data_IF_384908857882
#
_entry.id   IF_384908857882
#
_cell.length_a   1.000
_cell.length_b   1.000
_cell.length_c   1.000
_cell.angle_alpha   90.00
_cell.angle_beta   90.00
_cell.angle_gamma   90.00
#
_symmetry.space_group_name_H-M   'P 1'
#
loop_
_entity.id
_entity.type
_entity.pdbx_description
1 polymer ?
#
# COMPACT_ATOMS: atom_id res chain seq x y z
N UNK A 1 11.53 -4.98 5.06
CA UNK A 1 11.62 -4.92 6.24
C UNK A 1 9.42 -4.33 6.74
N UNK A 2 8.90 -4.40 5.53
CA UNK A 2 7.45 -3.95 5.49
C UNK A 2 6.57 -4.88 5.77
N UNK A 3 6.85 -5.89 5.49
CA UNK A 3 5.54 -7.25 4.81
C UNK A 3 4.78 -7.77 5.65
N UNK A 4 5.11 -8.00 7.23
CA UNK A 4 4.37 -8.15 8.27
C UNK A 4 3.82 -6.79 8.82
N UNK A 5 3.43 -6.22 8.08
CA UNK A 5 2.41 -5.01 8.17
C UNK A 5 1.26 -4.43 7.56
N UNK A 6 2.24 -5.21 6.37
CA UNK A 6 1.06 -4.69 4.87
C UNK A 6 -0.44 -5.37 5.32
N UNK A 7 -1.17 -4.41 5.01
CA UNK A 7 -2.47 -4.42 4.97
C UNK A 7 -3.47 -5.39 3.73
N UNK A 8 -2.13 -5.07 2.80
CA UNK A 8 -2.57 -5.74 1.53
C UNK A 8 -1.20 -5.41 0.54
N UNK A 9 -1.09 -6.63 -0.27
CA UNK A 9 -0.17 -6.75 -1.27
C UNK A 9 -0.67 -6.69 -2.82
N UNK A 10 -0.17 -6.32 -3.91
CA UNK A 10 -0.57 -6.84 -4.90
C UNK A 10 0.85 -6.37 -5.83
N UNK A 11 0.74 -7.00 -7.27
CA UNK A 11 2.08 -6.70 -8.02
C UNK A 11 2.21 -5.71 -8.66
N UNK A 12 3.23 -4.65 -9.01
CA UNK A 12 2.98 -3.59 -9.49
C UNK A 12 3.47 -4.09 -10.97
N UNK A 13 2.27 -3.09 -11.81
CA UNK A 13 2.54 -3.10 -13.19
C UNK A 13 3.54 -2.44 -13.64
N UNK A 14 4.76 -2.53 -14.12
CA UNK A 14 5.64 -1.42 -14.43
C UNK A 14 6.09 -0.59 -16.24
N UNK A 15 4.77 -1.14 -16.59
CA UNK A 15 4.55 -0.18 -17.95
C UNK A 15 3.73 1.20 -17.38
N UNK A 16 3.01 1.10 -16.49
CA UNK A 16 2.41 2.19 -15.92
C UNK A 16 3.27 3.38 -15.12
N UNK A 17 3.38 4.31 -15.29
CA UNK A 17 3.77 5.34 -14.44
C UNK A 17 3.42 5.30 -12.99
N UNK A 18 4.13 5.78 -12.23
CA UNK A 18 3.75 5.90 -10.41
C UNK A 18 2.53 6.12 -9.75
N UNK A 19 2.40 6.99 -10.68
CA UNK A 19 0.57 7.58 -9.33
C UNK A 19 -0.36 6.28 -10.47
N UNK A 20 -0.44 5.91 -11.71
CA UNK A 20 -1.13 4.63 -12.59
C UNK A 20 -0.87 3.68 -11.80
N UNK A 21 0.18 3.46 -11.47
CA UNK A 21 0.68 2.05 -10.28
C UNK A 21 -0.63 2.27 -9.11
N UNK A 22 -0.38 3.21 -8.61
CA UNK A 22 -0.93 3.21 -6.95
C UNK A 22 -2.65 3.19 -7.29
N UNK A 23 -2.86 3.73 -8.63
CA UNK A 23 -4.70 3.33 -8.90
C UNK A 23 -4.67 2.17 -9.25
N UNK A 24 -3.79 1.80 -9.76
CA UNK A 24 -4.01 0.12 -10.16
C UNK A 24 -4.01 -0.63 -8.88
N UNK A 25 -3.00 -0.47 -8.07
CA UNK A 25 -3.23 -1.15 -6.77
C UNK A 25 -4.58 -0.81 -5.76
N UNK A 26 -4.78 -0.16 -6.09
CA UNK A 26 -6.21 0.41 -5.28
C UNK A 26 -7.27 -0.33 -5.63
N UNK A 27 -7.66 -0.22 -7.76
CA UNK A 27 -8.75 -1.72 -7.52
C UNK A 27 -8.59 -2.25 -7.57
N UNK A 28 -7.13 -2.96 -7.58
CA UNK A 28 -6.69 -4.59 -7.25
C UNK A 28 -7.09 -4.86 -5.94
N UNK A 29 -7.12 -4.16 -4.75
CA UNK A 29 -7.20 -4.32 -3.20
C UNK A 29 -9.38 -4.12 -3.14
N UNK A 30 -9.72 -3.20 -4.19
CA UNK A 30 -10.87 -3.38 -4.35
C UNK A 30 -11.56 -4.03 -5.04
N UNK A 31 -11.41 -4.91 -6.02
CA UNK A 31 -11.17 -6.11 -6.35
C UNK A 31 -11.46 -7.62 -5.60
N UNK A 32 -10.06 -7.17 -4.30
CA UNK A 32 -10.33 -8.16 -3.71
C UNK A 32 -11.44 -7.96 -2.55
N UNK A 33 -11.14 -6.67 -1.63
CA UNK A 33 -12.70 -6.60 -1.25
C UNK A 33 -13.84 -6.83 -1.38
N UNK A 34 -14.06 -6.71 -2.93
CA UNK A 34 -15.37 -7.48 -3.79
C UNK A 34 -15.67 -8.68 -3.66
N UNK A 35 -14.36 -9.60 -3.98
CA UNK A 35 -14.17 -11.07 -4.01
C UNK A 35 -14.07 -12.01 -2.55
N UNK A 36 -14.31 -10.61 -1.54
CA UNK A 36 -14.24 -11.58 -0.21
C UNK A 36 -12.52 -12.01 0.36
N UNK A 37 -11.93 -11.85 -0.42
CA UNK A 37 -10.21 -11.83 -0.18
C UNK A 37 -9.62 -11.27 0.87
N UNK A 38 -10.22 -9.59 1.10
CA UNK A 38 -10.03 -8.80 1.97
C UNK A 38 -10.79 -8.42 3.21
N UNK A 39 -10.84 -8.29 3.91
CA UNK A 39 -12.09 -8.36 5.09
C UNK A 39 -12.19 -6.57 4.79
N UNK A 40 -13.58 -6.21 4.29
CA UNK A 40 -13.59 -4.74 4.64
C UNK A 40 -13.82 -4.08 5.59
N UNK A 41 -14.22 -4.60 7.20
CA UNK A 41 -14.08 -4.19 7.70
C UNK A 41 -12.76 -3.48 8.85
N UNK A 42 -11.96 -4.04 7.78
CA UNK A 42 -10.74 -3.82 8.38
C UNK A 42 -10.24 -1.80 7.61
N UNK A 43 -11.19 -1.53 6.90
CA UNK A 43 -11.54 0.33 6.51
C UNK A 43 -12.53 1.03 7.28
N UNK A 44 -12.26 2.28 6.96
CA UNK A 44 -13.36 3.26 7.66
C UNK A 44 -14.36 2.79 6.49
N UNK A 45 -15.44 3.79 6.40
CA UNK A 45 -16.33 4.29 5.39
C UNK A 45 -15.59 5.32 4.48
N UNK A 46 -14.70 5.71 4.45
CA UNK A 46 -14.06 7.54 3.96
C UNK A 46 -13.06 6.41 2.99
N UNK A 47 -12.15 5.49 3.65
CA UNK A 47 -11.55 4.65 2.92
C UNK A 47 -12.24 4.11 1.71
N UNK A 48 -13.21 3.07 2.68
CA UNK A 48 -13.82 2.42 1.85
C UNK A 48 -14.47 3.35 0.40
N UNK A 49 -14.94 4.53 0.44
CA UNK A 49 -14.99 4.71 -0.68
C UNK A 49 -14.02 5.57 -1.22
N UNK A 50 -12.70 5.73 -0.95
CA UNK A 50 -11.39 5.76 -1.91
C UNK A 50 -11.03 4.67 -2.57
N UNK A 51 -11.24 3.41 -1.66
CA UNK A 51 -10.50 2.35 -2.47
C UNK A 51 -12.15 1.81 -3.84
N UNK A 52 -13.27 2.30 -3.49
CA UNK A 52 -14.49 2.03 -4.72
C UNK A 52 -14.09 2.24 -5.65
N UNK A 53 -13.48 4.23 -5.48
CA UNK A 53 -13.22 5.40 -6.54
C UNK A 53 -12.06 5.13 -7.42
N UNK A 54 -10.94 3.92 -6.77
CA UNK A 54 -9.70 3.74 -7.50
C UNK A 54 -8.65 4.66 -7.02
N UNK A 55 -8.77 5.32 -5.72
CA UNK A 55 -7.98 6.98 -5.77
C UNK A 55 -6.73 6.23 -5.68
N UNK A 56 -5.49 7.30 -5.67
CA UNK A 56 -4.43 6.79 -5.84
C UNK A 56 -3.49 6.76 -4.42
N UNK A 57 -4.68 7.58 -3.04
CA UNK A 57 -4.49 7.71 -2.20
C UNK A 57 -6.05 7.13 -1.18
N UNK A 58 -5.56 6.79 0.15
CA UNK A 58 -6.37 6.52 0.80
C UNK A 58 -6.24 6.95 2.50
N UNK A 59 -6.78 7.46 2.91
CA UNK A 59 -6.99 7.96 4.34
C UNK A 59 -6.00 7.04 5.25
N UNK A 60 -4.93 7.81 6.32
CA UNK A 60 -3.98 6.76 6.82
C UNK A 60 -3.30 5.78 6.55
N UNK A 61 -3.39 5.66 5.14
CA UNK A 61 -2.63 4.45 4.36
C UNK A 61 -1.27 4.84 3.69
N UNK A 62 -0.47 4.55 3.11
CA UNK A 62 0.13 4.71 2.01
C UNK A 62 0.89 3.98 1.14
N UNK A 63 0.55 3.35 -0.12
CA UNK A 63 0.80 2.63 -0.87
C UNK A 63 2.85 2.97 -0.89
N UNK A 64 3.16 1.76 -0.46
CA UNK A 64 4.75 1.44 -0.17
C UNK A 64 4.94 0.27 -1.78
N UNK A 65 6.36 0.93 -2.55
CA UNK A 65 6.93 0.27 -3.51
C UNK A 65 7.92 -0.12 -3.73
N UNK A 66 7.67 -1.65 -3.25
CA UNK A 66 9.21 -2.55 -2.62
C UNK A 66 9.32 -3.01 -4.07
N UNK A 67 10.41 -2.38 -4.39
CA UNK A 67 11.75 -2.45 -5.81
C UNK A 67 11.83 -3.88 -5.44
N UNK A 68 12.44 -4.37 -4.79
CA UNK A 68 13.03 -5.70 -4.07
C UNK A 68 12.07 -6.73 -4.65
N UNK A 69 11.08 -6.92 -4.23
CA UNK A 69 9.69 -7.85 -4.26
C UNK A 69 9.35 -7.70 -5.52
N UNK A 70 9.31 -6.49 -6.32
CA UNK A 70 8.02 -5.71 -7.29
C UNK A 70 6.83 -6.16 -6.91
N UNK A 71 6.64 -5.39 -6.14
CA UNK A 71 5.64 -5.25 -5.70
C UNK A 71 4.95 -3.80 -5.04
N UNK A 72 3.36 -3.71 -4.92
CA UNK A 72 2.74 -2.80 -3.82
C UNK A 72 2.44 -3.24 -2.69
N UNK A 73 2.65 -2.49 -1.67
CA UNK A 73 2.43 -2.80 -0.05
C UNK A 73 1.07 -1.85 0.68
N UNK A 74 0.32 -2.09 0.95
CA UNK A 74 -0.60 -0.75 1.51
C UNK A 74 -0.36 -1.09 3.03
N UNK A 75 0.53 -0.05 3.31
CA UNK A 75 0.68 0.22 5.16
C UNK A 75 0.48 1.30 5.73
N UNK A 76 -0.21 1.19 6.79
CA UNK A 76 -0.62 2.47 7.52
C UNK A 76 0.57 3.44 7.66
N UNK A 77 0.04 4.73 7.75
CA UNK A 77 1.01 6.02 7.89
C UNK A 77 1.98 5.80 9.16
N UNK A 78 0.96 5.33 10.07
CA UNK A 78 1.61 5.49 11.56
C UNK A 78 2.85 4.43 11.61
N UNK A 79 2.58 3.40 10.77
CA UNK A 79 3.87 2.52 10.54
C UNK A 79 4.98 2.90 9.50
N UNK A 80 4.18 3.45 8.80
CA UNK A 80 5.34 4.11 7.91
C UNK A 80 5.90 4.95 8.52
N UNK A 81 5.77 6.34 9.34
CA UNK A 81 6.56 7.01 10.32
C UNK A 81 6.93 6.48 11.40
N UNK A 82 6.71 5.48 12.02
CA UNK A 82 7.43 4.95 13.48
C UNK A 82 8.74 4.02 12.61
N UNK A 83 8.82 3.52 11.57
CA UNK A 83 9.45 2.70 10.34
C UNK A 83 10.69 3.44 10.29
N UNK A 84 10.44 4.59 9.59
CA UNK A 84 11.17 6.17 9.11
C UNK A 84 11.84 6.40 9.92
N UNK A 85 11.44 6.47 11.36
CA UNK A 85 12.14 7.06 12.62
C UNK A 85 12.43 6.29 13.33
N UNK A 86 12.21 4.78 13.15
CA UNK A 86 13.35 3.99 13.38
C UNK A 86 14.33 3.77 12.94
N UNK A 87 14.19 4.03 11.47
CA UNK A 87 15.17 3.60 10.39
C UNK A 87 16.01 4.49 10.17
N UNK A 88 16.05 6.09 10.84
CA UNK A 88 17.22 7.06 10.88
C UNK A 88 18.47 6.38 11.55
N UNK A 89 17.86 5.05 12.34
CA UNK A 89 19.50 4.64 12.52
C UNK A 89 20.08 3.31 12.08
N UNK A 90 19.76 2.92 10.77
CA UNK A 90 19.39 1.69 10.33
C UNK A 90 20.15 2.07 8.77
N UNK A 91 19.80 3.14 7.93
CA UNK A 91 19.88 3.07 6.39
C UNK A 91 21.31 3.89 5.90
N UNK A 92 22.46 3.63 6.84
CA UNK A 92 23.76 3.87 6.15
C UNK A 92 24.15 2.68 5.38
N UNK A 93 23.84 1.83 4.22
CA UNK A 93 24.49 0.97 3.33
C UNK A 93 23.68 0.70 2.14
N UNK A 94 23.62 0.30 1.10
CA UNK A 94 25.02 0.50 0.35
C UNK A 94 25.24 0.96 -0.67
N UNK A 95 26.23 1.54 -0.99
CA UNK A 95 26.96 1.88 -2.12
C UNK A 95 27.26 1.47 -2.98
#
# INVERSE_FOLDING_TARGET
MFDDYAKYTTNIDTSLNYQAQMRQATRDLRDAINSGKVDATQFTLEQLKKIKSGSSSINNFTWHHNADSGNMQLISKDIHSAVRHIGQGGLKQGK
#
